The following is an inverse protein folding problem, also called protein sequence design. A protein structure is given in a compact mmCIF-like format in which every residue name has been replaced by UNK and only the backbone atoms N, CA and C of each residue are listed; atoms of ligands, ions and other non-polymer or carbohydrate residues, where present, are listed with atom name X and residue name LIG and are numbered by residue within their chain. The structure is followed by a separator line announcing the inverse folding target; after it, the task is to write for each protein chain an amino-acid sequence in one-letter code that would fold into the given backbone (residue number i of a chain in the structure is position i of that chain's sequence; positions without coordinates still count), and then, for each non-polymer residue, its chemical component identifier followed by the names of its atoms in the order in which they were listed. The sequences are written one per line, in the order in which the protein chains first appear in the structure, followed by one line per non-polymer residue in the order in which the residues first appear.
data_IF_891624076441
#
_entry.id   IF_891624076441
#
_cell.length_a   1.000
_cell.length_b   1.000
_cell.length_c   1.000
_cell.angle_alpha   90.00
_cell.angle_beta   90.00
_cell.angle_gamma   90.00
#
_symmetry.space_group_name_H-M   'P 1'
#
loop_
_entity.id
_entity.type
_entity.pdbx_description
1 polymer ?
#
# COMPACT_ATOMS: atom_id res chain seq x y z
N UNK A 1 -3.83 22.74 -8.06
CA UNK A 1 -2.33 22.23 -8.34
C UNK A 1 -1.91 22.53 -6.78
N UNK A 2 -1.73 21.52 -5.81
CA UNK A 2 -0.66 21.21 -4.75
C UNK A 2 -1.22 20.51 -3.92
N UNK A 3 -0.84 18.53 -4.11
CA UNK A 3 -0.55 18.15 -3.11
C UNK A 3 0.75 17.52 -2.63
N UNK A 4 1.98 18.61 -2.36
CA UNK A 4 2.98 18.29 -1.54
C UNK A 4 1.81 17.54 0.08
N UNK A 5 2.47 16.47 0.10
CA UNK A 5 2.76 15.67 1.32
C UNK A 5 3.03 14.30 1.10
N UNK A 6 4.27 13.98 0.81
CA UNK A 6 5.55 13.61 1.56
C UNK A 6 5.27 12.24 2.44
N UNK A 7 6.28 11.08 1.71
CA UNK A 7 7.18 10.18 2.71
C UNK A 7 7.68 11.23 4.29
N UNK A 8 7.15 11.15 4.76
CA UNK A 8 7.79 11.90 6.28
C UNK A 8 8.69 10.69 6.88
N UNK A 9 9.80 10.73 6.97
CA UNK A 9 10.53 9.77 7.43
C UNK A 9 10.51 10.44 9.32
N UNK A 10 9.84 9.49 10.10
CA UNK A 10 9.78 10.40 11.61
C UNK A 10 10.91 9.39 12.32
N UNK A 11 11.87 10.04 12.67
CA UNK A 11 12.88 9.51 13.73
C UNK A 11 12.53 9.34 15.05
N UNK A 12 12.43 8.26 15.48
CA UNK A 12 12.46 8.19 16.49
C UNK A 12 13.10 7.20 17.57
N UNK A 13 14.03 7.61 18.46
CA UNK A 13 15.07 6.90 19.18
C UNK A 13 16.12 5.96 17.65
N UNK A 14 16.70 6.79 16.81
CA UNK A 14 17.39 6.13 15.69
C UNK A 14 16.80 5.11 14.89
N UNK A 15 15.34 4.49 14.31
CA UNK A 15 14.56 4.15 13.73
C UNK A 15 14.17 5.42 12.63
N UNK A 16 14.48 5.07 11.06
CA UNK A 16 13.71 5.75 10.58
C UNK A 16 12.58 5.50 9.98
N UNK A 17 11.27 5.73 9.82
CA UNK A 17 9.92 5.27 9.66
C UNK A 17 9.39 5.69 8.39
N UNK A 18 8.50 5.50 7.18
CA UNK A 18 8.10 5.65 6.19
C UNK A 18 6.57 5.87 6.59
N UNK A 19 6.03 6.98 6.75
CA UNK A 19 4.72 7.71 6.73
C UNK A 19 4.25 7.67 5.33
N UNK A 20 2.93 6.84 4.83
CA UNK A 20 2.40 6.81 3.80
C UNK A 20 0.81 7.44 3.83
N UNK A 21 1.06 8.84 3.22
CA UNK A 21 -0.46 9.95 2.94
C UNK A 21 -1.15 9.29 2.13
N UNK A 22 -2.60 8.79 3.08
CA UNK A 22 -3.74 8.22 2.23
C UNK A 22 -3.92 8.85 1.23
N UNK A 23 -4.27 8.49 0.32
CA UNK A 23 -5.13 8.45 -1.63
C UNK A 23 -3.53 8.18 -2.36
N UNK A 24 -2.89 7.84 -2.06
CA UNK A 24 -2.06 7.24 -3.10
C UNK A 24 -2.22 6.02 -3.67
N UNK A 25 -2.08 4.89 -2.58
CA UNK A 25 -2.57 3.41 -2.92
C UNK A 25 -3.03 2.25 -1.61
N UNK A 26 -2.87 2.98 -0.13
CA UNK A 26 -3.52 3.33 0.78
C UNK A 26 -4.74 3.92 0.90
N UNK A 27 -5.72 4.05 1.34
CA UNK A 27 -6.99 4.66 1.68
C UNK A 27 -6.73 5.23 3.19
N UNK A 28 -5.62 4.91 3.88
CA UNK A 28 -5.63 4.84 5.60
C UNK A 28 -3.88 4.99 6.00
N UNK A 29 -4.25 5.49 7.10
CA UNK A 29 -2.83 5.24 8.00
C UNK A 29 -2.77 3.83 8.42
N UNK A 30 -1.37 3.42 7.60
CA UNK A 30 -0.83 2.21 8.72
C UNK A 30 -0.43 1.81 10.18
N UNK A 31 -0.66 1.31 10.60
CA UNK A 31 -0.04 0.86 12.00
C UNK A 31 1.94 0.99 12.36
N UNK A 32 2.21 1.76 13.08
CA UNK A 32 3.67 1.24 13.34
C UNK A 32 3.89 -0.19 13.78
N UNK A 33 3.06 -0.51 13.91
CA UNK A 33 3.74 -2.25 14.07
C UNK A 33 3.51 -3.28 12.63
N UNK A 34 2.60 -2.32 11.95
CA UNK A 34 2.51 -3.57 10.51
C UNK A 34 3.45 -2.48 9.24
N UNK A 35 4.28 -1.45 9.18
CA UNK A 35 5.10 -0.80 8.84
C UNK A 35 6.25 -1.37 8.44
N UNK A 36 6.57 -2.68 8.83
CA UNK A 36 7.78 -3.82 8.13
C UNK A 36 7.06 -5.06 7.49
N UNK A 37 6.03 -4.33 7.24
CA UNK A 37 5.18 -6.32 6.89
C UNK A 37 5.41 -6.32 5.39
N UNK A 38 5.39 -6.94 4.64
CA UNK A 38 6.40 -7.43 2.95
C UNK A 38 5.01 -7.00 1.83
N UNK A 39 3.81 -7.02 2.63
CA UNK A 39 2.96 -6.05 1.54
C UNK A 39 2.51 -4.64 1.85
N UNK A 40 2.94 -4.32 3.03
CA UNK A 40 3.11 -2.67 3.23
C UNK A 40 4.44 -1.53 2.18
N UNK A 41 5.65 -2.66 1.90
CA UNK A 41 6.81 -2.44 1.52
C UNK A 41 6.35 -2.46 -0.08
N UNK A 42 5.77 -3.26 -0.57
CA UNK A 42 5.17 -3.48 -1.96
C UNK A 42 3.75 -2.44 -2.28
N UNK A 43 3.22 -2.03 -1.46
CA UNK A 43 2.33 -1.24 -1.51
C UNK A 43 3.23 -0.05 -1.57
N UNK A 44 3.80 0.68 -0.82
CA UNK A 44 5.03 1.51 -0.74
C UNK A 44 5.66 2.04 -2.24
N UNK A 45 6.40 0.42 -2.55
CA UNK A 45 6.30 0.64 -4.14
C UNK A 45 5.77 1.22 -5.48
N UNK A 46 4.26 0.27 -5.34
CA UNK A 46 3.61 0.77 -6.38
C UNK A 46 3.13 2.12 -6.03
N UNK A 47 3.25 2.81 -4.72
CA UNK A 47 2.48 4.16 -4.61
C UNK A 47 3.74 4.87 -5.58
N UNK A 48 4.57 4.69 -5.18
CA UNK A 48 5.89 5.17 -5.68
C UNK A 48 5.79 5.15 -7.63
N UNK A 49 5.67 3.76 -7.96
CA UNK A 49 5.53 3.67 -9.15
C UNK A 49 4.23 4.58 -9.77
N UNK A 50 3.30 4.53 -9.29
CA UNK A 50 2.03 5.28 -9.77
C UNK A 50 2.69 6.93 -9.92
N UNK A 51 3.22 7.14 -9.24
CA UNK A 51 3.99 8.75 -9.10
C UNK A 51 5.21 8.71 -9.85
N UNK A 52 5.48 7.84 -10.78
CA UNK A 52 6.50 8.09 -11.91
C UNK A 52 7.87 7.88 -11.16
N UNK A 53 8.31 7.58 -9.99
CA UNK A 53 9.51 7.40 -9.20
C UNK A 53 9.98 6.43 -10.03
N UNK A 54 11.67 6.29 -9.93
CA UNK A 54 12.39 4.81 -10.48
C UNK A 54 12.32 4.20 -8.97
N UNK A 55 12.28 2.94 -9.47
CA UNK A 55 12.31 1.89 -8.68
C UNK A 55 13.50 0.93 -8.39
N UNK A 56 14.48 0.47 -8.23
CA UNK A 56 15.11 -0.96 -8.28
C UNK A 56 14.85 -1.83 -9.41
N UNK A 57 15.59 -1.86 -10.65
CA UNK A 57 14.82 -3.49 -11.04
C UNK A 57 14.47 -4.40 -10.33
N UNK A 58 15.05 -5.02 -9.33
CA UNK A 58 14.42 -5.96 -8.59
C UNK A 58 13.02 -6.19 -7.82
N UNK A 59 12.67 -4.50 -7.22
CA UNK A 59 11.54 -4.45 -6.87
C UNK A 59 10.80 -4.19 -7.67
N UNK A 60 10.86 -3.15 -8.84
CA UNK A 60 9.89 -3.91 -10.25
C UNK A 60 9.62 -5.13 -10.71
N UNK A 61 10.33 -6.29 -10.44
CA UNK A 61 9.83 -7.63 -10.73
C UNK A 61 9.09 -8.25 -9.62
N UNK A 62 9.50 -8.09 -8.68
CA UNK A 62 8.95 -8.21 -7.77
C UNK A 62 7.02 -7.76 -7.70
N UNK A 63 7.39 -6.11 -7.68
CA UNK A 63 6.07 -5.93 -7.57
C UNK A 63 5.09 -6.37 -8.73
N UNK A 64 5.39 -6.56 -10.06
CA UNK A 64 4.78 -6.82 -11.15
C UNK A 64 4.16 -8.80 -10.85
N UNK A 65 5.33 -9.33 -10.26
CA UNK A 65 4.76 -10.57 -10.48
C UNK A 65 3.47 -10.49 -9.48
N UNK A 66 3.47 -9.36 -8.09
CA UNK A 66 2.39 -10.01 -6.99
C UNK A 66 1.49 -8.95 -7.86
N UNK A 67 1.28 -7.85 -8.40
CA UNK A 67 0.37 -7.01 -9.16
C UNK A 67 -0.17 -8.31 -9.97
N UNK A 68 0.86 -9.45 -10.34
CA UNK A 68 -0.27 -10.00 -11.70
C UNK A 68 -0.88 -11.20 -11.36
N UNK A 69 -0.46 -11.65 -9.76
CA UNK A 69 -1.36 -12.35 -9.28
C UNK A 69 -2.68 -11.95 -8.41
N UNK A 70 -2.15 -10.73 -7.71
CA UNK A 70 -3.61 -10.21 -7.48
C UNK A 70 -4.87 -10.05 -8.49
N UNK A 71 -4.31 -9.61 -9.87
CA UNK A 71 -5.15 -9.54 -10.38
C UNK A 71 -5.38 -10.97 -10.76
N UNK A 72 -4.90 -11.77 -11.74
CA UNK A 72 -4.94 -12.83 -12.06
C UNK A 72 -6.43 -13.90 -11.25
N UNK A 73 -5.78 -13.53 -9.52
CA UNK A 73 -6.25 -14.83 -8.82
C UNK A 73 -8.13 -13.69 -8.15
N UNK A 74 -8.22 -12.93 -8.89
CA UNK A 74 -9.23 -11.44 -8.48
C UNK A 74 -8.51 -11.18 -6.83
N UNK A 75 -7.76 -11.06 -6.59
CA UNK A 75 -7.62 -10.71 -4.62
C UNK A 75 -7.23 -9.23 -5.09
N UNK A 76 -7.28 -9.18 -3.77
CA UNK A 76 -6.81 -7.36 -3.11
C UNK A 76 -6.67 -7.25 -1.68
N UNK A 77 -5.55 -6.46 -1.36
CA UNK A 77 -5.05 -6.27 0.13
C UNK A 77 -6.11 -5.75 0.96
N UNK A 78 -6.86 -6.28 1.96
CA UNK A 78 -7.47 -5.48 2.85
C UNK A 78 -6.57 -5.15 3.71
N UNK A 79 -6.79 -4.30 5.10
CA UNK A 79 -5.86 -3.71 6.37
C UNK A 79 -6.91 -3.64 7.39
N UNK A 80 -6.72 -4.28 8.72
CA UNK A 80 -7.27 -4.19 9.63
C UNK A 80 -6.39 -3.64 10.63
N UNK A 81 -6.42 -2.59 11.26
CA UNK A 81 -5.55 -1.84 11.89
C UNK A 81 -5.06 -2.69 13.46
N UNK A 82 -5.92 -3.79 13.99
CA UNK A 82 -5.52 -4.67 14.63
C UNK A 82 -4.53 -6.33 14.23
N UNK A 83 -5.31 -6.56 13.09
CA UNK A 83 -5.00 -7.68 12.73
C UNK A 83 -4.12 -7.56 11.36
N UNK A 84 -3.57 -6.32 11.08
CA UNK A 84 -3.05 -5.84 9.73
C UNK A 84 -3.34 -6.20 8.42
N UNK A 85 -2.15 -6.33 7.93
CA UNK A 85 -2.85 -6.74 6.11
C UNK A 85 -2.79 -8.00 5.69
N UNK A 86 -4.13 -8.36 4.89
CA UNK A 86 -4.74 -9.83 4.13
C UNK A 86 -4.77 -9.73 3.12
N UNK A 87 -4.31 -10.65 2.61
CA UNK A 87 -5.40 -10.65 0.57
C UNK A 87 -6.37 -11.69 0.77
N UNK A 88 -6.96 -10.69 -0.05
CA UNK A 88 -8.87 -11.50 0.29
C UNK A 88 -9.41 -11.50 -0.79
N UNK A 89 -10.29 -11.95 -1.19
CA UNK A 89 -11.36 -11.84 -2.60
C UNK A 89 -11.72 -10.64 -2.69
N UNK A 90 -11.60 -9.93 -4.42
CA UNK A 90 -11.97 -8.74 -4.44
C UNK A 90 -13.24 -8.80 -4.52
N UNK A 91 -14.18 -8.10 -4.26
CA UNK A 91 -15.83 -7.54 -4.21
C UNK A 91 -16.30 -6.69 -5.79
N UNK A 92 -16.73 -7.90 -6.62
CA UNK A 92 -17.37 -7.39 -7.70
C UNK A 92 -18.10 -6.12 -7.82
N UNK A 93 -17.78 -5.44 -8.92
CA UNK A 93 -17.83 -4.03 -9.13
C UNK A 93 -17.66 -2.84 -8.06
N UNK A 94 -16.84 -3.25 -7.03
CA UNK A 94 -16.89 -2.13 -5.77
C UNK A 94 -14.93 -2.24 -5.32
N UNK A 95 -14.21 -3.05 -5.27
CA UNK A 95 -12.84 -3.01 -5.56
C UNK A 95 -12.41 -2.92 -6.65
N UNK A 96 -11.94 -1.55 -6.97
CA UNK A 96 -11.50 -1.38 -8.34
C UNK A 96 -9.97 -1.39 -8.27
N UNK A 97 -9.64 -2.02 -7.86
CA UNK A 97 -7.70 -1.56 -7.67
C UNK A 97 -7.17 -2.86 -6.64
N UNK A 98 -5.87 -2.98 -6.70
CA UNK A 98 -4.94 -3.73 -5.81
C UNK A 98 -5.36 -3.86 -4.52
N UNK A 99 -5.82 -2.18 -3.80
CA UNK A 99 -6.34 -2.14 -2.26
C UNK A 99 -7.95 -2.05 -2.29
N UNK A 100 -8.47 -2.89 -1.57
CA UNK A 100 -9.75 -2.48 -0.87
C UNK A 100 -9.93 -1.41 -0.40
N UNK A 101 -11.24 -0.30 -0.68
CA UNK A 101 -11.19 0.56 -0.37
C UNK A 101 -12.15 0.34 1.43
N UNK A 102 -11.87 1.03 2.47
CA UNK A 102 -12.25 1.31 3.48
C UNK A 102 -13.98 1.20 3.17
N UNK A 103 -15.19 0.78 4.25
CA UNK A 103 -16.42 1.13 4.08
C UNK A 103 -16.63 2.68 4.44
N UNK A 104 -17.59 3.07 3.67
CA UNK A 104 -17.54 4.65 4.29
C UNK A 104 -18.03 4.88 5.52
N UNK A 105 -17.66 6.00 6.12
CA UNK A 105 -17.93 6.11 7.36
C UNK A 105 -19.50 6.24 7.62
N UNK A 106 -20.21 5.37 8.70
CA UNK A 106 -21.34 5.78 8.52
C UNK A 106 -22.32 7.24 9.25
#
# INVERSE_FOLDING_TARGET
MSLEEIITVVTRNGAERVYIAPGTVLPWAVSMEHDEDPVCELLVAEARRRRGKQLPAEIVQGLDGWIAVLREERLVVAYDREEGFSVVPAREGIDLDIVREPPPLP
#
